data_IF_235081924709
#
_entry.id   IF_235081924709
#
_cell.length_a   1.000
_cell.length_b   1.000
_cell.length_c   1.000
_cell.angle_alpha   90.00
_cell.angle_beta   90.00
_cell.angle_gamma   90.00
#
_symmetry.space_group_name_H-M   'P 1'
#
loop_
_entity.id
_entity.type
_entity.pdbx_description
1 polymer ?
#
# COMPACT_ATOMS: atom_id res chain seq x y z
N UNK A 1 -20.28 2.84 18.61
CA UNK A 1 -19.75 4.12 17.17
C UNK A 1 -20.13 2.89 16.07
N UNK A 2 -20.36 3.54 14.82
CA UNK A 2 -21.04 3.18 13.55
C UNK A 2 -19.65 2.30 12.77
N UNK A 3 -19.49 1.02 13.32
CA UNK A 3 -18.47 -0.11 12.70
C UNK A 3 -19.05 0.28 10.52
N UNK A 4 -19.50 0.04 10.28
CA UNK A 4 -19.79 0.64 8.55
C UNK A 4 -18.98 1.61 8.60
N UNK A 5 -19.15 2.18 9.04
CA UNK A 5 -18.73 4.16 8.79
C UNK A 5 -17.25 4.27 8.75
N UNK A 6 -16.37 2.86 9.89
CA UNK A 6 -15.14 2.88 10.40
C UNK A 6 -14.31 1.97 9.29
N UNK A 7 -15.30 1.02 8.63
CA UNK A 7 -14.52 0.07 7.86
C UNK A 7 -14.28 0.32 6.17
N UNK A 8 -15.89 1.46 5.84
CA UNK A 8 -15.85 2.40 5.03
C UNK A 8 -14.88 3.46 4.93
N UNK A 9 -14.33 4.12 5.40
CA UNK A 9 -13.61 4.71 5.17
C UNK A 9 -12.02 3.90 5.81
N UNK A 10 -11.85 3.15 6.30
CA UNK A 10 -10.45 2.42 5.73
C UNK A 10 -9.99 1.82 5.20
N UNK A 11 -11.03 1.22 4.11
CA UNK A 11 -10.95 0.92 2.90
C UNK A 11 -10.92 2.06 1.87
N UNK A 12 -11.81 3.03 1.74
CA UNK A 12 -11.52 4.22 0.88
C UNK A 12 -10.49 4.92 1.35
N UNK A 13 -9.60 4.98 2.28
CA UNK A 13 -8.36 5.67 2.25
C UNK A 13 -7.30 4.81 1.90
N UNK A 14 -7.25 3.48 1.47
CA UNK A 14 -6.47 2.47 1.23
C UNK A 14 -6.44 2.92 -0.28
N UNK A 15 -7.15 3.20 -1.23
CA UNK A 15 -7.62 3.50 -2.71
C UNK A 15 -6.26 4.18 -2.64
N UNK A 16 -6.54 5.90 -2.52
CA UNK A 16 -5.58 6.45 -3.53
C UNK A 16 -4.11 6.09 -2.96
N UNK A 17 -3.31 5.77 -2.18
CA UNK A 17 -1.94 4.93 -1.58
C UNK A 17 -2.13 3.88 -3.20
N UNK A 18 -2.68 2.96 -2.91
CA UNK A 18 -2.23 2.04 -3.50
C UNK A 18 -2.47 2.28 -5.21
N UNK A 19 -3.22 3.13 -5.60
CA UNK A 19 -3.10 3.58 -6.89
C UNK A 19 -1.95 4.37 -6.62
N UNK A 20 -1.31 5.25 -6.63
CA UNK A 20 -0.19 5.91 -6.81
C UNK A 20 1.06 4.63 -6.43
N UNK A 21 1.09 4.23 -5.70
CA UNK A 21 1.71 2.51 -5.57
C UNK A 21 2.26 2.11 -6.98
N UNK A 22 0.99 2.12 -7.36
CA UNK A 22 0.84 1.11 -8.96
C UNK A 22 1.10 1.79 -10.04
N UNK A 23 1.21 2.89 -9.75
CA UNK A 23 1.96 3.70 -10.69
C UNK A 23 3.55 3.92 -10.51
N UNK A 24 3.65 3.83 -9.34
CA UNK A 24 5.31 3.83 -9.32
C UNK A 24 6.16 2.66 -9.63
N UNK A 25 5.44 1.16 -8.91
CA UNK A 25 6.14 0.24 -9.17
C UNK A 25 5.62 -0.71 -10.69
N UNK A 26 4.35 -0.50 -11.14
CA UNK A 26 4.31 -0.87 -11.90
C UNK A 26 4.68 -0.02 -13.57
N UNK A 27 5.36 1.18 -13.28
CA UNK A 27 5.44 1.83 -14.71
C UNK A 27 6.60 0.82 -15.26
N UNK A 28 6.22 1.28 -16.55
CA UNK A 28 7.08 0.55 -17.97
C UNK A 28 8.76 0.58 -17.85
N UNK A 29 8.64 2.06 -17.53
CA UNK A 29 10.03 2.53 -17.27
C UNK A 29 10.55 3.56 -16.01
N UNK A 30 11.86 3.68 -16.00
CA UNK A 30 12.40 4.14 -14.57
C UNK A 30 11.39 5.83 -14.91
N UNK A 31 10.93 6.00 -13.78
CA UNK A 31 9.91 7.54 -13.78
C UNK A 31 10.89 8.54 -13.69
N UNK A 32 12.20 8.21 -13.01
CA UNK A 32 13.12 8.97 -12.54
C UNK A 32 14.74 8.87 -13.34
N UNK A 33 14.68 9.32 -14.52
CA UNK A 33 15.91 9.11 -15.38
C UNK A 33 17.11 9.50 -15.23
N UNK A 34 17.04 10.90 -14.02
CA UNK A 34 18.42 11.39 -13.21
C UNK A 34 18.91 9.91 -12.53
N UNK A 35 18.18 9.46 -12.05
CA UNK A 35 18.85 8.13 -10.77
C UNK A 35 19.39 6.72 -11.43
N UNK A 36 18.98 6.84 -13.23
CA UNK A 36 19.25 5.92 -14.22
C UNK A 36 20.64 6.16 -14.19
N UNK A 37 21.37 7.51 -14.17
CA UNK A 37 22.89 7.62 -14.37
C UNK A 37 23.46 7.63 -13.29
N UNK A 38 23.06 7.24 -12.30
CA UNK A 38 23.92 7.20 -10.60
C UNK A 38 24.83 6.56 -10.76
N UNK A 39 26.07 6.17 -9.89
CA UNK A 39 26.71 4.79 -9.56
C UNK A 39 25.70 4.17 -8.98
N UNK A 40 25.68 2.78 -8.86
CA UNK A 40 24.82 1.43 -8.81
C UNK A 40 25.41 0.98 -7.67
N UNK A 41 24.38 0.81 -6.31
CA UNK A 41 25.26 0.46 -5.20
C UNK A 41 24.89 -1.63 -5.73
N UNK A 42 24.16 -1.64 -6.13
CA UNK A 42 23.54 -2.76 -6.27
C UNK A 42 23.32 -3.38 -7.28
N UNK A 43 23.57 -4.88 -8.11
CA UNK A 43 24.04 -5.24 -9.26
C UNK A 43 22.03 -5.08 -10.43
N UNK A 44 21.21 -4.32 -9.38
CA UNK A 44 20.08 -3.74 -10.01
C UNK A 44 20.13 -2.92 -11.17
N UNK A 45 19.54 -3.03 -12.41
CA UNK A 45 18.87 -2.25 -13.31
C UNK A 45 18.10 -1.28 -12.88
N UNK A 46 17.96 -0.08 -13.08
CA UNK A 46 17.27 1.55 -12.79
C UNK A 46 15.95 1.04 -12.73
N UNK A 47 15.00 -0.04 -13.52
CA UNK A 47 13.85 -0.60 -13.41
C UNK A 47 13.46 -1.17 -12.54
N UNK A 48 14.60 -2.42 -12.02
CA UNK A 48 14.19 -3.33 -10.95
C UNK A 48 14.34 -2.46 -10.01
N UNK A 49 15.34 -1.58 -9.51
CA UNK A 49 15.60 -0.71 -8.22
C UNK A 49 14.04 -0.04 -8.04
N UNK A 50 13.51 0.98 -9.24
CA UNK A 50 12.37 1.42 -8.72
C UNK A 50 11.11 0.60 -8.29
N UNK A 51 11.20 -0.69 -9.03
CA UNK A 51 10.16 -1.43 -8.38
C UNK A 51 10.36 -2.08 -7.21
N UNK A 52 11.78 -2.20 -7.06
CA UNK A 52 11.91 -2.67 -5.38
C UNK A 52 11.70 -2.02 -4.40
N UNK A 53 11.64 -0.27 -4.68
CA UNK A 53 11.82 0.59 -3.89
C UNK A 53 10.04 0.81 -3.61
N UNK A 54 9.50 0.84 -4.92
CA UNK A 54 7.96 1.43 -4.98
C UNK A 54 7.07 -0.10 -3.82
N UNK A 55 8.10 -1.40 -3.91
CA UNK A 55 7.46 -2.69 -3.21
C UNK A 55 7.64 -2.50 -1.51
N UNK A 56 8.59 -1.53 -1.38
CA UNK A 56 9.07 -1.34 -0.16
C UNK A 56 8.49 -0.04 0.37
N UNK A 57 8.17 0.74 0.06
CA UNK A 57 7.56 2.00 0.28
C UNK A 57 5.70 1.59 0.18
N UNK A 58 5.33 0.61 -0.05
CA UNK A 58 4.06 0.12 -0.58
C UNK A 58 3.54 -0.81 0.76
N UNK A 59 4.05 -1.86 0.77
CA UNK A 59 3.76 -2.89 1.71
C UNK A 59 3.74 -2.91 3.07
N UNK A 60 4.63 -2.02 3.51
CA UNK A 60 5.04 -1.79 4.70
C UNK A 60 3.66 -0.76 5.64
N UNK A 61 3.14 -0.24 4.34
CA UNK A 61 2.83 1.27 4.69
C UNK A 61 1.18 0.27 4.71
N UNK A 62 0.93 -0.47 3.68
CA UNK A 62 -0.51 -1.20 3.84
C UNK A 62 -0.69 -2.02 4.76
N UNK A 63 0.19 -2.47 5.69
CA UNK A 63 -0.16 -3.39 6.64
C UNK A 63 -0.74 -2.47 7.72
N UNK A 64 -0.74 -1.12 8.32
CA UNK A 64 -1.13 -0.22 9.00
C UNK A 64 -2.79 -0.26 9.29
N UNK A 65 -3.54 -0.04 7.25
CA UNK A 65 -4.80 0.41 7.72
C UNK A 65 -5.46 -1.12 7.41
N UNK A 66 -4.32 -2.37 6.80
CA UNK A 66 -4.90 -3.48 7.22
C UNK A 66 -5.43 -3.99 8.23
N UNK A 67 -4.58 -4.21 9.02
CA UNK A 67 -4.33 -4.42 10.71
C UNK A 67 -5.75 -3.62 10.97
N UNK A 68 -5.92 -2.47 10.96
CA UNK A 68 -6.79 -1.74 11.54
C UNK A 68 -8.27 -2.20 11.27
N UNK A 69 -8.47 -2.49 10.04
CA UNK A 69 -9.40 -3.25 9.37
C UNK A 69 -9.85 -4.14 9.70
N UNK A 70 -9.00 -4.96 9.94
CA UNK A 70 -9.44 -6.52 10.51
C UNK A 70 -9.89 -6.31 12.01
N UNK A 71 -9.18 -5.63 12.76
CA UNK A 71 -9.13 -5.41 14.47
C UNK A 71 -10.88 -4.64 14.37
N UNK A 72 -11.37 -3.95 13.74
CA UNK A 72 -12.60 -3.03 13.41
C UNK A 72 -14.08 -4.42 13.45
N UNK A 73 -13.16 -5.05 11.65
CA UNK A 73 -14.20 -6.33 11.32
C UNK A 73 -14.62 -7.19 12.59
N UNK A 74 -13.76 -7.87 13.09
CA UNK A 74 -13.93 -8.82 14.45
C UNK A 74 -14.18 -7.91 15.67
N UNK A 75 -14.57 -7.19 15.84
CA UNK A 75 -15.13 -6.34 16.59
C UNK A 75 -16.23 -5.80 16.34
N UNK A 76 -16.66 -5.49 14.89
CA UNK A 76 -17.95 -5.76 14.89
C UNK A 76 -18.87 -6.68 14.94
N UNK A 77 -17.67 -7.97 14.10
CA UNK A 77 -18.68 -9.11 14.26
C UNK A 77 -19.00 -9.82 15.30
N UNK A 78 -18.00 -9.66 16.46
CA UNK A 78 -18.53 -10.33 17.50
C UNK A 78 -19.26 -9.11 18.84
N UNK A 79 -19.58 -8.25 17.80
CA UNK A 79 -20.77 -6.99 18.67
C UNK A 79 -22.47 -7.51 17.67
N UNK A 80 -22.36 -8.22 16.63
CA UNK A 80 -23.46 -8.83 16.40
C UNK A 80 -24.08 -10.33 17.43
N UNK A 81 -24.82 -9.91 17.92
CA UNK A 81 -25.84 -11.25 18.92
C UNK A 81 -26.23 -12.19 17.63
N UNK A 82 -26.09 -13.14 17.58
CA UNK A 82 -26.41 -14.32 16.76
C UNK A 82 -27.82 -14.20 17.28
N UNK A 83 -28.23 -13.77 15.82
CA UNK A 83 -29.83 -14.11 15.95
C UNK A 83 -30.28 -15.47 15.68
#
# INVERSE_FOLDING_TARGET
PAYGTQLLYLFLMSVPMTVVAAFVTLAPAPLYPFYAAAPRVFQLSPLEDQRLGGVIMWVPAAMAPLAAFTGVFFRWAAAEPDE
#
